data_IF_926299598332
#
_entry.id   IF_926299598332
#
_cell.length_a   1.000
_cell.length_b   1.000
_cell.length_c   1.000
_cell.angle_alpha   90.00
_cell.angle_beta   90.00
_cell.angle_gamma   90.00
#
_symmetry.space_group_name_H-M   'P 1'
#
loop_
_entity.id
_entity.type
_entity.pdbx_description
1 polymer ?
#
# COMPACT_ATOMS: atom_id res chain seq x y z
N UNK A 1 -7.39 14.45 22.68
CA UNK A 1 -7.15 13.01 23.15
C UNK A 1 -5.62 12.95 23.02
N UNK A 2 -5.19 12.11 24.55
CA UNK A 2 -3.70 12.10 24.24
C UNK A 2 -3.00 10.76 22.88
N UNK A 3 -2.67 11.20 22.44
CA UNK A 3 -1.83 10.60 21.73
C UNK A 3 -1.16 9.14 22.04
N UNK A 4 -1.33 8.18 21.30
CA UNK A 4 -0.72 6.85 21.96
C UNK A 4 0.80 6.51 21.19
N UNK A 5 1.02 7.19 20.31
CA UNK A 5 2.43 6.85 19.53
C UNK A 5 2.49 8.54 18.99
N UNK A 6 4.42 8.68 18.81
CA UNK A 6 4.89 9.75 18.18
C UNK A 6 5.53 9.42 16.68
N UNK A 7 5.79 9.89 15.76
CA UNK A 7 6.68 9.36 15.11
C UNK A 7 7.14 10.76 14.64
N UNK A 8 8.65 10.58 14.54
CA UNK A 8 9.75 11.47 14.25
C UNK A 8 9.43 11.33 12.85
N UNK A 9 9.74 12.86 11.78
CA UNK A 9 9.38 12.37 10.31
C UNK A 9 9.93 13.32 9.68
N UNK A 10 11.39 14.10 10.66
CA UNK A 10 11.96 15.17 10.28
C UNK A 10 13.86 14.42 9.54
N UNK A 11 13.65 13.11 10.12
CA UNK A 11 14.91 12.89 9.62
C UNK A 11 15.33 12.23 8.49
N UNK A 12 16.25 11.55 8.04
CA UNK A 12 16.34 10.62 6.74
C UNK A 12 15.48 9.44 6.89
N UNK A 13 14.96 8.59 8.26
CA UNK A 13 13.93 7.38 8.22
C UNK A 13 13.42 8.12 9.69
N UNK A 14 12.51 7.56 9.42
CA UNK A 14 11.21 8.15 9.87
C UNK A 14 11.35 6.90 11.75
N UNK A 15 11.15 7.49 12.39
CA UNK A 15 11.76 6.92 14.02
C UNK A 15 9.98 6.59 14.82
N UNK A 16 9.79 5.65 14.96
CA UNK A 16 8.51 5.51 15.90
C UNK A 16 8.45 5.27 17.15
N UNK A 17 8.02 6.12 18.18
CA UNK A 17 7.89 5.81 19.54
C UNK A 17 6.39 5.64 20.35
N UNK A 18 6.35 4.40 20.50
CA UNK A 18 5.26 3.48 21.36
C UNK A 18 4.76 3.30 22.74
N UNK A 19 3.34 4.07 22.91
CA UNK A 19 3.05 3.21 24.52
C UNK A 19 2.72 1.94 24.20
N UNK A 20 3.06 1.41 25.39
CA UNK A 20 2.67 -0.22 25.58
C UNK A 20 1.76 0.21 26.18
N UNK A 21 0.33 -1.51 26.32
CA UNK A 21 -0.65 -1.22 27.21
C UNK A 21 -0.38 -2.86 27.20
N UNK A 22 -1.29 -2.75 28.39
CA UNK A 22 -2.07 -4.03 28.78
C UNK A 22 -3.46 -4.07 28.96
N UNK A 23 -4.22 -5.02 27.51
CA UNK A 23 -5.32 -4.94 27.64
C UNK A 23 -6.58 -5.30 28.68
N UNK A 24 -7.17 -4.72 29.45
CA UNK A 24 -7.92 -5.50 30.32
C UNK A 24 -9.62 -6.37 29.74
N UNK A 25 -9.40 -7.61 29.97
CA UNK A 25 -10.68 -8.01 29.58
C UNK A 25 -12.20 -7.15 30.56
N UNK A 26 -11.62 -7.02 31.61
CA UNK A 26 -13.29 -6.37 31.93
C UNK A 26 -13.81 -4.94 31.43
N UNK A 27 -12.97 -4.57 30.67
CA UNK A 27 -13.10 -2.96 30.86
C UNK A 27 -12.41 -2.44 29.40
N UNK A 28 -13.22 -1.90 28.63
CA UNK A 28 -13.08 -1.91 27.04
C UNK A 28 -12.23 -0.26 27.17
N UNK A 29 -11.90 0.23 27.86
CA UNK A 29 -10.72 1.96 28.03
C UNK A 29 -9.31 1.13 27.64
N UNK A 30 -8.09 2.48 27.76
CA UNK A 30 -7.05 2.52 27.78
C UNK A 30 -6.67 1.50 29.28
N UNK A 31 -5.92 0.05 28.68
CA UNK A 31 -5.57 -0.83 29.38
C UNK A 31 -4.38 -0.14 30.40
N UNK A 32 -3.72 -0.64 31.06
CA UNK A 32 -2.73 -0.58 32.18
C UNK A 32 -1.06 -0.14 31.55
N UNK A 33 -0.75 0.63 31.36
CA UNK A 33 0.64 1.63 31.13
C UNK A 33 1.50 0.54 31.11
N UNK A 34 2.28 -0.68 30.08
CA UNK A 34 3.37 -1.12 31.06
C UNK A 34 4.66 -0.36 30.72
N UNK A 35 4.91 0.16 29.27
CA UNK A 35 6.12 0.59 28.98
C UNK A 35 5.75 2.28 28.46
N UNK A 36 6.92 3.47 28.59
CA UNK A 36 6.72 4.37 27.77
C UNK A 36 8.38 4.58 27.19
N UNK A 37 8.53 5.33 26.25
CA UNK A 37 9.50 6.37 26.09
C UNK A 37 10.27 7.19 27.39
N UNK A 38 11.74 7.43 27.37
CA UNK A 38 11.88 8.17 28.30
C UNK A 38 11.84 9.58 28.21
N UNK A 39 11.23 10.26 27.05
CA UNK A 39 10.65 11.50 26.82
C UNK A 39 9.68 11.33 26.48
N UNK A 40 8.39 10.52 27.24
CA UNK A 40 7.02 10.44 26.55
C UNK A 40 5.96 11.79 26.36
N UNK A 41 6.53 12.42 27.28
CA UNK A 41 6.35 13.72 27.54
C UNK A 41 5.63 14.94 26.33
N UNK A 42 6.86 15.05 26.34
CA UNK A 42 7.63 15.75 25.06
C UNK A 42 6.84 15.49 23.45
N UNK A 43 7.50 14.29 23.76
CA UNK A 43 6.94 13.34 22.21
C UNK A 43 5.08 13.72 22.23
N UNK A 44 4.18 13.52 23.20
CA UNK A 44 3.03 14.02 23.63
C UNK A 44 2.44 14.52 22.77
N UNK A 45 3.45 15.80 23.41
CA UNK A 45 2.77 17.63 23.08
C UNK A 45 3.10 17.72 21.85
N UNK A 46 4.56 17.44 21.33
CA UNK A 46 4.53 17.11 19.62
C UNK A 46 3.79 16.84 18.62
N UNK A 47 3.40 15.33 18.91
CA UNK A 47 2.51 14.63 18.36
C UNK A 47 0.97 15.33 17.96
N UNK A 48 0.10 15.80 19.43
CA UNK A 48 -0.70 16.52 19.36
C UNK A 48 -0.51 18.10 18.68
N UNK A 49 0.38 18.70 18.93
CA UNK A 49 0.60 19.79 17.76
C UNK A 49 0.22 19.45 16.47
N UNK A 50 0.97 18.24 16.08
CA UNK A 50 1.25 18.13 14.83
C UNK A 50 -0.39 17.53 14.43
N UNK A 51 -1.34 16.63 14.96
CA UNK A 51 -2.49 16.43 14.55
C UNK A 51 -3.45 17.65 14.66
N UNK A 52 -2.77 18.74 15.67
CA UNK A 52 -4.06 19.79 15.57
C UNK A 52 -3.83 20.28 13.96
N UNK A 53 -2.31 20.70 13.63
CA UNK A 53 -2.18 20.97 12.31
C UNK A 53 -2.74 20.15 10.76
N UNK A 54 -2.68 18.90 11.45
CA UNK A 54 -3.42 18.18 10.35
C UNK A 54 -4.86 18.48 9.96
N UNK A 55 -5.25 18.61 11.52
CA UNK A 55 -7.00 18.66 11.27
C UNK A 55 -7.15 20.09 10.75
N UNK A 56 -6.10 21.37 10.67
CA UNK A 56 -6.90 22.62 9.92
C UNK A 56 -6.23 21.82 8.73
N UNK A 57 -5.21 21.44 8.25
CA UNK A 57 -4.90 20.93 6.70
C UNK A 57 -5.90 20.19 6.28
N UNK A 58 -6.71 19.14 6.76
CA UNK A 58 -7.61 18.18 6.26
C UNK A 58 -8.73 19.24 6.06
N UNK A 59 -9.30 19.90 6.94
CA UNK A 59 -10.19 21.24 6.90
C UNK A 59 -10.26 22.12 5.68
N UNK A 60 -8.58 22.91 5.21
CA UNK A 60 -8.58 23.64 4.71
C UNK A 60 -8.37 22.80 3.03
N UNK A 61 -7.84 21.31 2.72
CA UNK A 61 -7.94 20.82 1.73
C UNK A 61 -9.32 20.78 1.01
N UNK A 62 -10.33 20.45 2.09
CA UNK A 62 -11.82 19.44 2.09
C UNK A 62 -12.49 21.29 1.43
N UNK A 63 -12.05 22.25 1.95
CA UNK A 63 -13.03 23.33 1.71
C UNK A 63 -12.60 24.23 0.23
N UNK A 64 -11.08 24.48 0.48
CA UNK A 64 -11.26 24.57 -0.83
C UNK A 64 -10.65 24.22 -2.42
N UNK A 65 -10.98 22.78 -2.36
CA UNK A 65 -10.92 21.82 -3.35
C UNK A 65 -12.27 21.85 -4.52
N UNK A 66 -13.68 22.42 -2.98
CA UNK A 66 -14.75 22.83 -3.68
C UNK A 66 -15.06 23.58 -5.15
N UNK A 67 -13.44 24.68 -4.76
CA UNK A 67 -13.28 25.67 -5.43
C UNK A 67 -13.69 27.37 -5.42
N UNK A 68 -15.33 27.01 -6.10
CA UNK A 68 -16.66 27.48 -6.25
C UNK A 68 -17.22 28.15 -4.87
N UNK A 69 -18.08 26.91 -4.54
CA UNK A 69 -19.26 27.02 -3.60
C UNK A 69 -18.59 25.64 -2.50
N UNK A 70 -18.78 26.25 -1.48
CA UNK A 70 -19.12 25.24 -0.67
C UNK A 70 -20.36 25.00 0.59
N UNK A 71 -21.47 23.76 0.06
CA UNK A 71 -22.26 23.67 0.98
C UNK A 71 -22.31 22.53 1.89
N UNK A 72 -22.64 23.40 3.56
CA UNK A 72 -22.65 22.08 4.23
C UNK A 72 -23.58 22.17 5.02
N UNK A 73 -24.63 20.32 4.88
CA UNK A 73 -25.73 20.83 5.83
C UNK A 73 -25.43 20.26 7.14
N UNK A 74 -25.69 21.52 7.90
CA UNK A 74 -25.51 21.31 9.46
C UNK A 74 -27.28 20.33 10.42
N UNK A 75 -27.07 19.97 11.41
CA UNK A 75 -28.35 19.74 12.29
C UNK A 75 -28.16 20.75 13.41
N UNK A 76 -29.05 21.59 13.80
CA UNK A 76 -29.54 22.16 14.32
C UNK A 76 -29.39 21.12 16.09
N UNK A 77 -28.29 20.41 16.63
CA UNK A 77 -28.68 19.21 17.58
C UNK A 77 -27.10 20.11 18.76
N UNK A 78 -27.84 19.79 19.93
CA UNK A 78 -26.95 20.64 21.27
C UNK A 78 -25.53 20.29 21.22
N UNK A 79 -25.10 19.59 20.51
CA UNK A 79 -23.87 18.55 20.07
C UNK A 79 -23.20 18.58 18.79
N UNK A 80 -23.11 19.82 18.41
CA UNK A 80 -22.09 20.37 16.87
C UNK A 80 -20.80 19.32 17.12
N UNK A 81 -20.36 18.60 18.02
CA UNK A 81 -18.73 18.75 18.65
C UNK A 81 -18.34 17.32 17.47
N UNK A 82 -19.37 16.54 17.10
CA UNK A 82 -18.90 15.53 16.31
C UNK A 82 -19.14 15.99 14.77
N UNK A 83 -19.25 17.00 14.27
CA UNK A 83 -19.55 17.06 13.10
C UNK A 83 -17.89 17.73 12.58
N UNK A 84 -17.50 17.62 11.57
CA UNK A 84 -15.67 17.12 11.06
C UNK A 84 -15.89 19.01 10.29
N UNK A 85 -17.04 19.75 10.28
CA UNK A 85 -17.09 21.18 9.62
C UNK A 85 -17.26 22.19 10.83
N UNK A 86 -17.05 21.53 12.09
CA UNK A 86 -17.66 21.92 13.34
C UNK A 86 -16.78 23.77 13.36
N UNK A 87 -15.11 23.40 13.20
CA UNK A 87 -14.57 24.86 13.17
C UNK A 87 -15.08 25.76 12.19
N UNK A 88 -15.66 25.38 10.86
CA UNK A 88 -15.73 26.50 10.09
C UNK A 88 -16.95 26.96 10.56
N UNK A 89 -17.74 26.50 11.07
CA UNK A 89 -19.37 26.57 11.29
C UNK A 89 -19.77 27.30 12.54
N UNK A 90 -18.75 27.85 13.63
CA UNK A 90 -18.02 28.44 14.67
C UNK A 90 -18.91 30.04 14.35
N UNK A 91 -18.47 30.68 13.11
CA UNK A 91 -18.37 32.13 13.06
C UNK A 91 -19.18 32.40 11.47
N UNK A 92 -20.51 31.11 11.07
CA UNK A 92 -21.11 31.41 10.35
C UNK A 92 -22.34 32.40 10.93
N UNK A 93 -22.57 33.35 9.96
CA UNK A 93 -23.64 34.48 10.08
C UNK A 93 -25.05 33.77 9.64
N UNK A 94 -26.15 34.16 10.60
CA UNK A 94 -27.51 33.74 9.90
C UNK A 94 -27.73 33.83 8.19
N UNK A 95 -26.96 35.20 8.11
CA UNK A 95 -27.48 35.40 6.49
C UNK A 95 -26.57 34.73 5.49
N UNK A 96 -25.30 33.83 5.52
CA UNK A 96 -24.62 33.01 5.05
C UNK A 96 -25.50 31.37 4.81
N UNK A 97 -26.88 31.79 5.81
CA UNK A 97 -27.68 30.13 5.90
C UNK A 97 -28.39 30.47 4.44
N UNK A 98 -28.63 29.23 4.13
CA UNK A 98 -29.21 29.02 2.47
C UNK A 98 -30.69 28.67 3.12
N UNK A 99 -31.74 29.70 2.68
CA UNK A 99 -32.96 29.39 2.97
C UNK A 99 -33.33 28.40 1.23
N UNK A 100 -33.71 27.20 1.73
CA UNK A 100 -33.69 26.10 1.15
C UNK A 100 -34.99 26.15 1.26
N UNK A 101 -35.96 26.64 -0.15
CA UNK A 101 -37.28 26.88 -0.14
C UNK A 101 -37.72 25.76 0.43
N UNK A 102 -39.11 25.29 1.48
CA UNK A 102 -39.56 24.06 1.65
C UNK A 102 -40.11 24.23 0.23
N UNK A 103 -39.93 23.09 -0.56
CA UNK A 103 -40.26 22.57 -1.80
C UNK A 103 -41.54 22.17 -1.44
N UNK A 104 -43.06 22.76 -1.72
CA UNK A 104 -43.79 22.32 -1.31
C UNK A 104 -44.05 20.64 -1.98
N UNK A 105 -43.84 19.67 -0.54
CA UNK A 105 -44.00 18.36 -0.82
C UNK A 105 -45.19 17.87 -1.68
N UNK A 106 -45.00 17.74 -2.86
CA UNK A 106 -46.45 17.30 -3.41
C UNK A 106 -47.65 17.06 -2.79
N UNK A 107 -48.69 18.23 -2.67
CA UNK A 107 -49.51 18.18 -1.65
C UNK A 107 -49.99 16.50 -1.52
N UNK A 108 -49.71 16.05 -0.60
CA UNK A 108 -50.14 14.00 -0.49
C UNK A 108 -51.72 14.75 -0.31
N UNK A 109 -52.31 14.84 -1.25
CA UNK A 109 -53.59 14.03 -1.03
C UNK A 109 -53.43 12.85 -0.76
N UNK A 110 -54.00 11.97 0.47
CA UNK A 110 -53.93 10.64 1.34
C UNK A 110 -54.32 10.06 0.42
N UNK A 111 -53.47 9.78 -0.75
CA UNK A 111 -52.92 8.69 -1.35
C UNK A 111 -52.62 7.87 -0.30
N UNK A 112 -53.65 6.84 -0.16
CA UNK A 112 -53.53 5.16 0.67
C UNK A 112 -51.85 5.23 0.37
N UNK A 113 -51.52 5.09 1.65
CA UNK A 113 -49.91 4.57 1.39
C UNK A 113 -49.98 3.24 0.90
N UNK A 114 -49.57 3.02 0.37
CA UNK A 114 -48.81 1.63 -0.47
C UNK A 114 -47.46 1.95 1.14
N UNK A 115 -47.78 1.11 1.54
CA UNK A 115 -46.38 0.47 2.35
C UNK A 115 -45.23 0.22 1.49
N UNK A 116 -44.79 0.87 0.83
CA UNK A 116 -43.90 0.33 -0.24
C UNK A 116 -42.70 0.27 1.36
N UNK A 117 -42.78 -1.18 1.64
CA UNK A 117 -42.02 -1.56 2.22
C UNK A 117 -40.56 -1.19 2.94
N UNK A 118 -40.32 0.51 2.91
CA UNK A 118 -39.13 1.15 3.62
C UNK A 118 -38.46 0.04 4.41
N UNK A 119 -39.26 -0.75 5.06
CA UNK A 119 -38.30 -2.03 5.90
C UNK A 119 -38.08 -2.99 5.30
N UNK A 120 -38.81 -3.39 4.25
CA UNK A 120 -37.76 -4.50 3.29
C UNK A 120 -36.91 -4.24 2.23
N UNK A 121 -36.64 -2.78 2.15
CA UNK A 121 -36.48 -2.57 1.36
C UNK A 121 -34.60 -2.22 2.14
N UNK A 122 -34.79 -1.07 3.64
CA UNK A 122 -33.90 -1.74 4.48
C UNK A 122 -33.58 -2.86 4.97
N UNK A 123 -33.87 -4.06 4.87
CA UNK A 123 -33.53 -5.25 5.18
C UNK A 123 -32.95 -5.92 4.42
N UNK A 124 -33.31 -5.61 2.85
CA UNK A 124 -32.41 -5.99 1.82
C UNK A 124 -31.02 -5.13 1.72
N UNK A 125 -31.34 -3.86 1.56
CA UNK A 125 -30.14 -3.27 2.04
C UNK A 125 -28.76 -3.50 3.23
N UNK A 126 -29.97 -3.96 4.42
CA UNK A 126 -29.16 -4.57 5.67
C UNK A 126 -28.67 -5.72 5.33
N UNK A 127 -29.41 -6.70 4.32
CA UNK A 127 -28.74 -8.26 3.93
C UNK A 127 -27.63 -7.70 3.11
N UNK A 128 -27.48 -7.02 1.44
CA UNK A 128 -26.59 -6.96 1.09
C UNK A 128 -25.18 -6.41 2.15
N UNK A 129 -24.98 -5.34 3.01
CA UNK A 129 -24.16 -4.59 3.57
C UNK A 129 -23.46 -5.35 4.68
N UNK A 130 -24.30 -6.52 4.80
CA UNK A 130 -24.04 -7.62 6.25
C UNK A 130 -23.25 -8.68 5.41
N UNK A 131 -23.23 -8.90 3.67
CA UNK A 131 -22.93 -9.80 2.86
C UNK A 131 -21.67 -9.55 2.48
N UNK A 132 -21.93 -8.26 2.68
CA UNK A 132 -20.12 -7.41 2.65
C UNK A 132 -19.13 -7.10 3.63
N UNK A 133 -19.86 -7.03 4.92
CA UNK A 133 -19.29 -6.86 6.24
C UNK A 133 -18.86 -8.68 6.35
N UNK A 134 -19.67 -9.28 5.82
CA UNK A 134 -19.25 -10.99 5.92
C UNK A 134 -17.89 -11.18 5.13
N UNK A 135 -17.67 -10.54 4.06
CA UNK A 135 -16.95 -11.04 2.97
C UNK A 135 -15.43 -10.46 3.54
N UNK A 136 -15.96 -9.02 3.95
CA UNK A 136 -14.52 -8.01 4.89
C UNK A 136 -13.65 -9.00 5.97
N UNK A 137 -15.29 -9.31 6.98
CA UNK A 137 -14.73 -9.74 8.09
C UNK A 137 -13.51 -10.97 7.73
N UNK A 138 -13.62 -11.65 7.02
CA UNK A 138 -12.75 -12.79 6.43
C UNK A 138 -11.53 -12.44 7.19
N UNK A 139 -10.39 -12.53 7.76
CA UNK A 139 -9.00 -12.53 8.24
C UNK A 139 -8.52 -12.52 6.97
N UNK A 140 -8.11 -11.15 6.09
CA UNK A 140 -7.36 -10.81 5.20
C UNK A 140 -5.57 -11.35 5.58
N UNK A 141 -5.57 -11.41 6.39
CA UNK A 141 -4.04 -11.78 7.11
C UNK A 141 -4.34 -13.00 7.89
N UNK A 142 -2.92 -14.23 7.92
CA UNK A 142 -2.97 -14.79 8.79
C UNK A 142 -1.65 -15.09 9.52
N UNK A 143 -1.84 -14.90 10.73
CA UNK A 143 -0.62 -14.66 11.84
C UNK A 143 0.32 -16.11 12.11
N UNK A 144 1.61 -15.83 11.51
CA UNK A 144 2.43 -17.73 11.91
C UNK A 144 3.41 -17.08 12.94
N UNK A 145 4.04 -17.77 13.07
CA UNK A 145 4.93 -18.16 14.19
C UNK A 145 6.36 -18.45 12.98
N UNK A 146 7.51 -18.09 13.64
CA UNK A 146 8.82 -18.21 12.39
C UNK A 146 8.84 -20.02 12.36
N UNK A 147 8.26 -21.01 13.23
CA UNK A 147 7.93 -22.05 13.00
C UNK A 147 7.15 -22.89 11.73
N UNK A 148 6.19 -21.66 11.27
CA UNK A 148 5.12 -22.36 10.37
C UNK A 148 5.58 -22.16 8.59
N UNK A 149 7.01 -22.05 8.45
CA UNK A 149 7.83 -21.68 7.39
C UNK A 149 8.36 -23.23 6.70
N UNK A 150 8.13 -23.81 7.04
CA UNK A 150 8.65 -25.14 6.99
C UNK A 150 7.85 -26.01 6.04
N UNK A 151 6.83 -25.74 5.59
CA UNK A 151 5.61 -26.30 4.34
C UNK A 151 5.19 -24.74 3.31
N UNK A 152 6.37 -24.45 2.69
CA UNK A 152 5.92 -23.00 1.55
C UNK A 152 4.99 -23.70 0.46
N UNK A 153 4.95 -24.75 0.40
CA UNK A 153 4.02 -25.24 -0.93
C UNK A 153 2.45 -25.04 -0.39
N UNK A 154 1.77 -24.98 0.26
CA UNK A 154 0.76 -25.74 1.06
C UNK A 154 -0.24 -24.04 0.86
N UNK A 155 0.68 -22.82 1.35
CA UNK A 155 0.30 -22.55 1.82
C UNK A 155 0.03 -20.61 0.94
N UNK A 156 0.37 -21.16 -0.94
CA UNK A 156 -0.01 -20.40 -2.24
C UNK A 156 -1.91 -20.11 -2.26
N UNK A 157 -2.43 -18.75 -1.85
CA UNK A 157 -3.93 -18.84 -2.15
C UNK A 157 -4.39 -18.01 -2.70
N UNK A 158 -3.26 -16.94 -3.08
CA UNK A 158 -3.11 -16.42 -4.22
C UNK A 158 -2.54 -17.04 -5.29
N UNK A 159 -3.81 -16.71 -6.73
CA UNK A 159 -3.29 -17.46 -8.05
C UNK A 159 -2.26 -16.59 -8.45
N UNK A 160 -1.03 -16.32 -8.03
CA UNK A 160 0.18 -15.96 -8.55
C UNK A 160 -0.03 -16.72 -10.23
N UNK A 161 0.11 -15.92 -11.00
CA UNK A 161 0.34 -16.38 -12.63
C UNK A 161 1.86 -16.51 -12.29
N UNK A 162 2.17 -18.23 -12.49
CA UNK A 162 3.92 -19.02 -12.41
C UNK A 162 4.65 -18.13 -13.34
N UNK A 163 5.00 -16.87 -13.02
CA UNK A 163 5.47 -16.71 -13.96
C UNK A 163 7.43 -17.07 -13.97
N UNK A 164 7.65 -17.95 -12.68
CA UNK A 164 9.00 -18.64 -12.33
C UNK A 164 9.62 -17.61 -11.93
N UNK A 165 9.47 -18.18 -9.63
CA UNK A 165 9.82 -17.20 -8.83
C UNK A 165 12.16 -17.21 -9.58
N UNK A 166 12.59 -16.73 -8.52
CA UNK A 166 14.10 -16.73 -8.56
C UNK A 166 14.89 -17.76 -9.17
N UNK A 167 14.82 -19.02 -9.27
CA UNK A 167 14.73 -19.98 -10.15
C UNK A 167 14.85 -19.98 -11.71
N UNK A 168 13.32 -19.66 -12.47
CA UNK A 168 13.55 -19.15 -13.03
C UNK A 168 14.10 -18.01 -14.25
N UNK A 169 14.12 -16.54 -13.13
CA UNK A 169 14.92 -15.43 -13.59
C UNK A 169 16.41 -15.73 -13.41
N UNK A 170 16.99 -16.43 -12.57
CA UNK A 170 17.77 -17.13 -12.66
C UNK A 170 18.39 -18.12 -13.81
N UNK A 171 17.41 -18.70 -14.33
CA UNK A 171 17.55 -19.57 -16.20
C UNK A 171 17.78 -18.57 -16.99
N UNK A 172 16.60 -18.02 -17.38
CA UNK A 172 17.20 -16.94 -17.95
C UNK A 172 17.88 -15.86 -18.26
N UNK A 173 18.35 -15.20 -17.28
CA UNK A 173 19.90 -14.16 -17.01
C UNK A 173 20.78 -15.51 -17.76
N UNK A 174 20.86 -16.93 -17.48
CA UNK A 174 22.70 -17.82 -18.06
C UNK A 174 22.00 -18.21 -19.05
N UNK A 175 20.80 -18.09 -19.76
CA UNK A 175 20.72 -18.27 -21.03
C UNK A 175 21.32 -16.96 -21.90
N UNK A 176 20.50 -15.84 -21.20
CA UNK A 176 20.82 -14.32 -21.85
C UNK A 176 22.73 -14.13 -22.03
N UNK A 177 23.23 -14.66 -20.83
CA UNK A 177 24.66 -14.70 -20.79
C UNK A 177 25.60 -15.42 -21.59
N UNK A 178 25.33 -16.53 -22.17
CA UNK A 178 25.28 -17.47 -22.58
C UNK A 178 24.87 -17.20 -24.49
N UNK A 179 23.97 -17.05 -24.77
CA UNK A 179 23.50 -16.38 -25.56
C UNK A 179 24.58 -14.89 -26.06
N UNK A 180 24.91 -14.07 -25.37
CA UNK A 180 25.32 -12.83 -25.83
C UNK A 180 27.29 -13.44 -26.18
N UNK A 181 27.39 -13.73 -24.87
CA UNK A 181 29.25 -14.52 -25.04
C UNK A 181 29.34 -15.40 -26.39
N UNK A 182 28.43 -16.61 -26.49
CA UNK A 182 29.05 -17.70 -27.62
C UNK A 182 28.31 -17.52 -28.82
N UNK A 183 27.17 -16.65 -28.79
CA UNK A 183 26.36 -16.82 -29.98
C UNK A 183 26.03 -18.13 -30.56
N UNK A 184 25.73 -19.00 -29.93
CA UNK A 184 25.33 -20.40 -30.33
C UNK A 184 24.68 -20.91 -31.07
N UNK A 185 24.61 -21.51 -32.04
CA UNK A 185 23.39 -21.90 -33.48
C UNK A 185 22.17 -22.71 -32.39
N UNK A 186 21.58 -22.86 -33.28
CA UNK A 186 20.13 -23.10 -32.86
C UNK A 186 20.05 -24.46 -31.99
N UNK A 187 20.39 -25.51 -32.27
CA UNK A 187 20.52 -26.77 -31.26
C UNK A 187 21.04 -26.83 -30.07
N UNK A 188 22.60 -26.11 -29.78
CA UNK A 188 23.26 -25.34 -28.56
C UNK A 188 22.51 -25.30 -27.97
N UNK A 189 21.76 -23.78 -28.07
CA UNK A 189 21.40 -23.23 -27.52
C UNK A 189 19.46 -23.68 -26.88
N UNK A 190 19.36 -25.03 -27.69
CA UNK A 190 17.92 -25.50 -27.19
C UNK A 190 18.90 -26.84 -26.36
N UNK A 191 19.87 -27.36 -26.29
CA UNK A 191 20.46 -28.22 -25.41
C UNK A 191 21.04 -27.48 -24.27
N UNK A 192 21.52 -26.23 -24.32
CA UNK A 192 21.71 -25.62 -22.74
C UNK A 192 20.30 -24.84 -22.29
N UNK A 193 19.41 -24.97 -22.71
CA UNK A 193 18.44 -24.43 -22.47
C UNK A 193 17.46 -25.27 -21.57
N UNK A 194 17.46 -26.65 -22.25
CA UNK A 194 17.62 -27.87 -21.17
C UNK A 194 18.04 -28.32 -20.32
N UNK A 195 19.60 -27.97 -20.11
CA UNK A 195 20.29 -28.33 -18.83
C UNK A 195 20.49 -27.27 -18.02
N UNK A 196 20.02 -26.23 -18.36
CA UNK A 196 19.28 -25.08 -17.40
C UNK A 196 18.59 -25.10 -16.76
N UNK A 197 17.24 -25.47 -17.43
CA UNK A 197 15.81 -25.63 -16.63
C UNK A 197 16.04 -27.13 -15.81
N UNK A 198 16.94 -28.34 -16.10
CA UNK A 198 17.07 -29.24 -15.42
C UNK A 198 18.04 -28.97 -14.10
N UNK A 199 19.29 -27.58 -14.56
CA UNK A 199 19.85 -27.61 -13.35
C UNK A 199 18.89 -26.49 -12.36
N UNK A 200 18.44 -25.88 -12.83
CA UNK A 200 17.50 -24.80 -11.78
C UNK A 200 15.87 -26.12 -11.28
N UNK A 201 15.55 -26.99 -11.62
CA UNK A 201 14.44 -27.86 -10.72
C UNK A 201 13.53 -27.15 -11.72
N UNK A 202 13.60 -26.47 -12.93
CA UNK A 202 12.57 -26.51 -13.91
C UNK A 202 11.72 -27.07 -14.86
N UNK A 203 10.46 -27.46 -14.51
CA UNK A 203 9.78 -28.35 -15.43
C UNK A 203 10.27 -28.18 -17.30
N UNK A 204 10.62 -29.13 -18.03
CA UNK A 204 11.04 -29.29 -19.35
C UNK A 204 9.63 -28.46 -20.01
N UNK A 205 8.60 -28.95 -19.63
CA UNK A 205 7.30 -27.93 -20.18
C UNK A 205 7.47 -26.77 -20.66
N UNK A 206 8.46 -26.06 -19.55
CA UNK A 206 8.42 -24.23 -19.90
C UNK A 206 9.74 -24.01 -20.63
N UNK A 207 10.41 -24.92 -21.37
CA UNK A 207 11.25 -24.71 -22.62
C UNK A 207 10.90 -23.76 -23.34
N UNK A 208 9.56 -24.14 -24.10
CA UNK A 208 8.87 -23.44 -25.21
C UNK A 208 8.89 -21.73 -24.46
N UNK A 209 8.27 -21.72 -23.40
CA UNK A 209 7.92 -20.25 -23.11
C UNK A 209 9.61 -19.65 -23.08
N UNK A 210 10.46 -20.24 -23.15
CA UNK A 210 12.09 -19.77 -22.57
C UNK A 210 12.57 -19.48 -24.08
N UNK A 211 12.36 -20.61 -24.74
CA UNK A 211 12.46 -20.20 -26.42
C UNK A 211 11.66 -19.21 -27.01
N UNK A 212 10.95 -19.33 -26.43
CA UNK A 212 9.63 -17.75 -27.42
C UNK A 212 10.23 -16.93 -26.27
N UNK A 213 11.20 -16.23 -25.27
CA UNK A 213 11.64 -15.19 -25.03
C UNK A 213 12.75 -15.14 -25.98
N UNK A 214 13.77 -15.89 -26.04
CA UNK A 214 14.95 -15.52 -26.26
C UNK A 214 14.54 -15.59 -28.18
N UNK A 215 13.38 -15.98 -28.61
CA UNK A 215 12.99 -15.60 -29.95
C UNK A 215 12.95 -14.09 -29.82
N UNK A 216 11.82 -13.59 -29.30
CA UNK A 216 11.99 -12.16 -29.20
C UNK A 216 12.98 -11.80 -29.27
N UNK A 217 13.83 -11.70 -28.13
CA UNK A 217 15.11 -11.14 -27.56
C UNK A 217 15.58 -11.03 -28.97
N UNK A 218 15.91 -11.63 -29.89
CA UNK A 218 16.69 -12.14 -30.54
C UNK A 218 15.88 -11.09 -32.34
N UNK A 219 15.00 -10.97 -32.32
CA UNK A 219 14.28 -9.70 -32.71
C UNK A 219 14.41 -8.14 -32.73
N UNK A 220 14.58 -8.17 -31.65
CA UNK A 220 14.96 -7.01 -30.68
C UNK A 220 15.62 -5.61 -31.85
N UNK A 221 15.59 -4.80 -31.30
CA UNK A 221 16.37 -3.60 -31.75
C UNK A 221 17.95 -3.51 -30.82
N UNK A 222 18.02 -4.61 -29.61
CA UNK A 222 19.00 -4.15 -28.70
C UNK A 222 19.50 -5.02 -29.20
N UNK A 223 19.10 -6.30 -29.74
CA UNK A 223 19.87 -7.61 -29.84
C UNK A 223 20.79 -7.32 -31.62
N UNK A 224 20.43 -6.91 -32.05
CA UNK A 224 20.79 -5.69 -33.42
C UNK A 224 22.12 -5.12 -33.02
N UNK A 225 21.98 -3.88 -32.39
CA UNK A 225 22.89 -3.03 -31.76
C UNK A 225 24.32 -3.90 -31.61
N UNK A 226 23.73 -4.88 -30.33
CA UNK A 226 24.85 -6.08 -29.68
C UNK A 226 25.40 -6.31 -30.96
N UNK A 227 25.07 -6.76 -31.74
CA UNK A 227 25.28 -7.63 -32.87
C UNK A 227 26.76 -6.98 -33.80
N UNK A 228 26.01 -5.44 -33.86
CA UNK A 228 26.65 -4.90 -34.49
C UNK A 228 28.06 -4.05 -33.78
N UNK A 229 27.84 -4.02 -32.59
CA UNK A 229 29.57 -4.05 -31.85
C UNK A 229 30.31 -4.13 -31.44
N UNK A 230 31.67 -3.63 -31.89
CA UNK A 230 32.82 -4.28 -32.12
C UNK A 230 32.84 -5.08 -30.95
N UNK A 231 32.92 -4.93 -29.45
CA UNK A 231 33.19 -5.51 -28.03
C UNK A 231 31.60 -5.25 -27.40
N UNK A 232 31.73 -6.51 -26.79
CA UNK A 232 30.50 -7.10 -25.80
C UNK A 232 30.63 -7.49 -24.88
N UNK A 233 30.62 -7.02 -23.49
CA UNK A 233 30.50 -7.59 -22.35
C UNK A 233 28.89 -7.71 -21.52
N UNK A 234 28.97 -9.10 -20.86
CA UNK A 234 27.98 -9.89 -20.29
C UNK A 234 28.22 -9.97 -18.89
N UNK A 235 27.16 -9.77 -17.66
CA UNK A 235 27.78 -9.54 -16.21
C UNK A 235 29.18 -9.38 -15.79
N UNK A 236 29.21 -8.14 -16.40
CA UNK A 236 30.75 -7.49 -16.07
C UNK A 236 30.72 -7.19 -14.54
N UNK A 237 31.25 -7.44 -13.24
CA UNK A 237 31.89 -7.11 -12.12
C UNK A 237 32.34 -6.08 -12.07
N UNK A 238 31.96 -4.65 -11.12
CA UNK A 238 32.46 -3.57 -11.08
C UNK A 238 32.79 -2.98 -9.70
N UNK A 239 33.68 -2.23 -9.57
CA UNK A 239 34.02 -1.84 -7.93
C UNK A 239 34.07 -0.08 -7.95
N UNK A 240 33.29 0.79 -6.96
CA UNK A 240 33.41 2.29 -7.03
C UNK A 240 34.30 2.17 -6.19
N UNK A 241 35.25 2.88 -6.06
CA UNK A 241 36.05 3.27 -4.63
C UNK A 241 35.10 4.99 -4.59
N UNK A 242 34.77 4.51 -3.40
CA UNK A 242 33.90 5.76 -2.48
C UNK A 242 34.36 6.64 -2.12
N UNK A 243 35.20 7.64 -1.85
CA UNK A 243 35.85 8.54 -1.24
C UNK A 243 35.39 9.78 -0.58
N UNK A 244 35.36 10.57 0.30
CA UNK A 244 34.77 11.92 0.96
C UNK A 244 34.27 11.99 0.52
N UNK A 245 34.77 13.18 -1.15
CA UNK A 245 34.41 14.22 -2.20
C UNK A 245 33.34 13.59 -2.79
N UNK A 246 33.18 12.36 -3.01
CA UNK A 246 32.38 11.40 -4.29
C UNK A 246 30.93 11.90 -3.71
N UNK A 247 30.01 12.27 -4.22
CA UNK A 247 28.27 12.52 -3.95
C UNK A 247 27.67 11.27 -3.50
N UNK A 248 27.78 9.94 -3.35
CA UNK A 248 27.70 9.15 -2.47
C UNK A 248 28.05 8.80 -1.53
N UNK A 249 29.04 9.26 -0.97
CA UNK A 249 29.68 9.23 0.29
C UNK A 249 29.23 9.32 1.15
N UNK A 250 28.38 10.42 1.37
CA UNK A 250 27.35 11.12 2.31
C UNK A 250 25.86 9.96 2.87
N UNK A 251 25.87 9.16 1.77
CA UNK A 251 24.77 7.72 1.63
C UNK A 251 25.27 6.99 2.35
N UNK A 252 26.64 6.68 2.38
CA UNK A 252 27.53 5.25 2.82
C UNK A 252 27.47 5.50 4.85
N UNK A 253 28.10 7.09 4.48
CA UNK A 253 28.81 7.36 5.90
C UNK A 253 27.39 7.58 7.18
N UNK A 254 25.98 7.41 6.62
CA UNK A 254 25.04 7.68 7.30
C UNK A 254 24.81 5.89 8.00
N UNK A 255 25.43 4.75 7.44
CA UNK A 255 25.12 3.69 7.87
C UNK A 255 26.07 3.16 9.10
N UNK A 256 27.02 3.47 9.42
CA UNK A 256 28.03 3.12 10.00
C UNK A 256 28.12 3.29 11.88
N UNK A 257 27.03 3.84 12.22
CA UNK A 257 26.08 4.50 13.24
C UNK A 257 25.30 3.26 13.87
N UNK A 258 25.78 1.82 13.90
CA UNK A 258 24.80 1.11 14.91
C UNK A 258 25.83 0.43 15.96
N UNK A 259 25.37 0.55 17.37
CA UNK A 259 25.95 -0.44 18.03
C UNK A 259 25.14 -1.88 17.98
#
# INVERSE_FOLDING_TARGET
HEPNYYIERTGQEPYGYFLVYRSNAYNKGKGKRLAQPKNWEDYCQLEASYNEAEDIRLLYVAATRARNLLIISSLDHKSNKSNPWYSLLKNIKKEMNITVPEAGLPDVKEKEREEVSLFDDYKEIQKECGQWTKDLSKSSYHEKKPTDFKDEEKHRKIATIDVGGTAWGSAVHRIFDYLIKEDPDKQLLSLHIEKTLEKQGISLKRKVELVGIVRKFKKSNLYQRLKKAKLKYSEVPFTINIGPAHPLYSELVGQDSRP
#
